data_IF_342353750937
#
_entry.id   IF_342353750937
#
_cell.length_a   1.000
_cell.length_b   1.000
_cell.length_c   1.000
_cell.angle_alpha   90.00
_cell.angle_beta   90.00
_cell.angle_gamma   90.00
#
_symmetry.space_group_name_H-M   'P 1'
#
loop_
_entity.id
_entity.type
_entity.pdbx_description
1 polymer ?
#
# COMPACT_ATOMS: atom_id res chain seq x y z
N UNK A 1 62.09 44.17 -25.08
CA UNK A 1 62.54 43.06 -25.27
C UNK A 1 62.52 41.87 -23.94
N UNK A 2 62.16 40.89 -24.01
CA UNK A 2 61.83 39.80 -22.91
C UNK A 2 60.33 39.76 -22.36
N UNK A 3 59.92 38.69 -22.14
CA UNK A 3 59.66 37.34 -22.73
C UNK A 3 58.64 36.78 -22.80
N UNK A 4 58.00 36.25 -23.53
CA UNK A 4 56.28 35.59 -23.54
C UNK A 4 57.13 33.78 -22.89
N UNK A 5 56.62 33.84 -21.32
CA UNK A 5 56.56 32.17 -20.78
C UNK A 5 55.76 32.76 -19.30
N UNK A 6 54.08 32.53 -19.45
CA UNK A 6 53.44 32.17 -18.39
C UNK A 6 51.84 31.69 -18.79
N UNK A 7 51.38 30.68 -19.50
CA UNK A 7 50.31 30.26 -19.69
C UNK A 7 50.32 28.35 -19.85
N UNK A 8 51.46 27.78 -19.53
CA UNK A 8 51.57 25.99 -19.72
C UNK A 8 51.65 25.39 -18.16
N UNK A 9 50.37 26.21 -17.47
CA UNK A 9 50.44 25.38 -16.24
C UNK A 9 48.69 24.77 -15.70
N UNK A 10 47.85 25.34 -16.41
CA UNK A 10 46.23 25.44 -16.25
C UNK A 10 45.81 24.50 -17.07
N UNK A 11 46.24 23.44 -18.05
CA UNK A 11 45.62 23.02 -19.05
C UNK A 11 45.67 20.79 -18.88
N UNK A 12 46.78 20.28 -18.13
CA UNK A 12 46.46 19.40 -17.66
C UNK A 12 45.31 18.65 -16.97
N UNK A 13 44.76 19.90 -15.86
CA UNK A 13 43.81 19.27 -14.65
C UNK A 13 42.44 18.76 -15.72
N UNK A 14 42.22 19.86 -16.17
CA UNK A 14 40.89 20.37 -17.36
C UNK A 14 40.92 18.95 -17.92
N UNK A 15 41.51 18.80 -18.89
CA UNK A 15 41.66 17.32 -19.76
C UNK A 15 40.98 16.08 -18.55
N UNK A 16 41.70 15.97 -17.83
CA UNK A 16 41.32 14.80 -16.71
C UNK A 16 39.94 14.51 -16.55
N UNK A 17 39.52 15.81 -15.89
CA UNK A 17 38.29 15.85 -15.17
C UNK A 17 37.10 15.89 -16.38
N UNK A 18 37.51 16.10 -17.84
CA UNK A 18 36.47 15.79 -18.61
C UNK A 18 36.50 14.44 -19.23
N UNK A 19 38.00 14.11 -19.23
CA UNK A 19 37.67 12.53 -19.56
C UNK A 19 37.24 11.57 -18.80
N UNK A 20 37.09 12.12 -17.40
CA UNK A 20 36.11 10.97 -16.34
C UNK A 20 35.11 10.84 -16.08
N UNK A 21 34.58 12.36 -16.34
CA UNK A 21 33.05 12.83 -16.67
C UNK A 21 32.42 11.91 -18.46
N UNK A 22 33.41 11.60 -19.37
CA UNK A 22 33.13 11.56 -20.69
C UNK A 22 32.89 9.93 -20.03
N UNK A 23 34.03 9.21 -19.96
CA UNK A 23 34.33 7.78 -19.39
C UNK A 23 33.13 7.25 -18.35
N UNK A 24 32.68 8.28 -17.72
CA UNK A 24 31.51 7.95 -16.50
C UNK A 24 29.58 7.49 -17.05
N UNK A 25 30.04 8.74 -18.33
CA UNK A 25 28.96 8.98 -19.09
C UNK A 25 28.39 7.89 -19.94
N UNK A 26 29.47 7.20 -20.53
CA UNK A 26 29.61 6.37 -22.05
C UNK A 26 29.32 4.73 -20.99
N UNK A 27 29.67 4.77 -19.67
CA UNK A 27 29.68 3.68 -18.93
C UNK A 27 28.38 3.51 -18.28
N UNK A 28 28.18 4.58 -17.63
CA UNK A 28 26.23 4.78 -17.77
C UNK A 28 25.05 5.00 -18.86
N UNK A 29 25.51 5.11 -19.94
CA UNK A 29 25.02 4.77 -21.11
C UNK A 29 25.04 3.32 -21.59
N UNK A 30 26.45 3.07 -21.60
CA UNK A 30 26.38 1.25 -22.30
C UNK A 30 25.48 0.98 -21.14
N UNK A 31 25.57 0.82 -19.82
CA UNK A 31 24.93 0.40 -18.51
C UNK A 31 23.42 0.23 -18.33
N UNK A 32 23.06 1.07 -19.45
CA UNK A 32 21.34 1.69 -19.49
C UNK A 32 20.93 1.03 -20.85
N UNK A 33 21.90 1.14 -21.58
CA UNK A 33 21.97 0.14 -22.64
C UNK A 33 21.42 -1.14 -22.99
N UNK A 34 22.29 -1.71 -21.68
CA UNK A 34 22.40 -2.98 -21.61
C UNK A 34 21.10 -4.19 -20.34
N UNK A 35 20.71 -2.72 -19.52
CA UNK A 35 19.07 -2.86 -19.32
C UNK A 35 18.19 -2.96 -19.67
N UNK A 36 18.10 -1.48 -20.95
CA UNK A 36 16.94 -1.59 -21.88
C UNK A 36 16.71 -3.06 -22.85
N UNK A 37 17.99 -3.84 -23.11
CA UNK A 37 18.33 -5.02 -23.88
C UNK A 37 17.72 -5.88 -23.10
N UNK A 38 17.77 -6.18 -21.19
CA UNK A 38 18.12 -7.14 -20.82
C UNK A 38 16.48 -7.57 -20.11
N UNK A 39 15.94 -6.36 -20.39
CA UNK A 39 14.31 -5.95 -19.82
C UNK A 39 13.65 -6.36 -21.03
N UNK A 40 13.67 -6.43 -22.32
CA UNK A 40 12.97 -7.29 -23.11
C UNK A 40 13.21 -9.06 -23.13
N UNK A 41 13.80 -9.40 -22.01
CA UNK A 41 14.14 -10.45 -22.53
C UNK A 41 13.75 -11.85 -21.71
N UNK A 42 13.04 -11.61 -20.22
CA UNK A 42 12.66 -12.04 -19.01
C UNK A 42 10.92 -11.96 -18.98
N UNK A 43 10.58 -12.65 -19.81
CA UNK A 43 9.30 -13.47 -19.86
C UNK A 43 8.91 -14.35 -18.12
N UNK A 44 8.64 -13.96 -17.16
CA UNK A 44 9.13 -14.96 -16.06
C UNK A 44 7.45 -14.84 -16.16
N UNK A 45 6.48 -15.59 -16.36
CA UNK A 45 5.12 -16.12 -15.99
C UNK A 45 4.60 -15.70 -15.01
N UNK A 46 4.36 -14.69 -14.72
CA UNK A 46 3.19 -14.08 -14.08
C UNK A 46 2.24 -14.91 -13.77
N UNK A 47 1.60 -15.57 -12.83
CA UNK A 47 0.30 -16.27 -13.07
C UNK A 47 -0.82 -15.21 -12.92
N UNK A 48 -0.95 -15.35 -14.18
CA UNK A 48 -2.54 -14.49 -14.42
C UNK A 48 -3.74 -15.26 -14.19
N UNK A 49 -4.44 -14.88 -13.04
CA UNK A 49 -5.54 -15.29 -12.45
C UNK A 49 -6.83 -15.34 -13.71
N UNK A 50 -6.86 -17.05 -13.63
CA UNK A 50 -8.06 -16.84 -14.52
C UNK A 50 -9.18 -16.58 -14.02
N UNK A 51 -9.69 -15.24 -14.42
CA UNK A 51 -10.60 -14.11 -13.33
C UNK A 51 -11.64 -15.24 -14.41
N UNK A 52 -12.78 -15.84 -14.04
CA UNK A 52 -14.16 -16.36 -14.48
C UNK A 52 -14.70 -15.59 -15.77
N UNK A 53 -14.79 -16.61 -16.79
CA UNK A 53 -15.10 -15.58 -18.16
C UNK A 53 -16.28 -15.15 -17.75
N UNK A 54 -16.28 -13.70 -18.31
CA UNK A 54 -17.35 -12.99 -18.06
C UNK A 54 -19.10 -13.49 -18.55
N UNK A 55 -20.07 -13.80 -17.59
CA UNK A 55 -21.06 -13.93 -18.19
C UNK A 55 -21.09 -13.53 -19.73
N UNK A 56 -21.40 -14.37 -20.71
CA UNK A 56 -21.97 -14.24 -22.13
C UNK A 56 -22.64 -12.73 -22.35
N UNK A 57 -23.88 -12.32 -21.02
CA UNK A 57 -24.31 -11.63 -21.44
C UNK A 57 -24.14 -10.39 -19.76
N UNK A 58 -23.76 -9.74 -19.59
CA UNK A 58 -24.15 -8.06 -18.80
C UNK A 58 -25.38 -8.22 -18.52
N UNK A 59 -26.23 -8.80 -17.12
CA UNK A 59 -27.15 -8.87 -17.44
C UNK A 59 -27.42 -7.33 -16.53
N UNK A 60 -28.22 -6.24 -17.01
CA UNK A 60 -28.87 -4.74 -16.78
C UNK A 60 -29.03 -4.60 -15.08
N UNK A 61 -29.44 -5.89 -14.43
CA UNK A 61 -29.94 -6.36 -13.01
C UNK A 61 -28.36 -6.41 -12.15
N UNK A 62 -27.51 -6.24 -12.31
CA UNK A 62 -26.54 -6.39 -12.04
C UNK A 62 -26.54 -4.92 -10.63
N UNK A 63 -27.33 -4.68 -9.61
CA UNK A 63 -27.31 -3.84 -8.59
C UNK A 63 -25.97 -4.00 -7.98
N UNK A 64 -25.36 -2.54 -7.21
CA UNK A 64 -24.50 -2.62 -6.02
C UNK A 64 -24.79 -3.36 -4.85
N UNK A 65 -24.11 -3.81 -3.89
CA UNK A 65 -24.36 -4.81 -2.87
C UNK A 65 -24.61 -2.96 -2.12
N UNK A 66 -24.32 -1.85 -1.81
CA UNK A 66 -24.66 -0.71 -1.41
C UNK A 66 -24.91 0.21 -2.23
N UNK A 67 -26.47 0.35 -2.52
CA UNK A 67 -26.70 1.14 -3.30
C UNK A 67 -26.44 2.73 -2.69
N UNK A 68 -26.34 3.77 -3.93
CA UNK A 68 -25.89 4.87 -3.33
C UNK A 68 -27.11 5.63 -2.31
N UNK A 69 -27.07 6.50 -1.68
CA UNK A 69 -28.12 7.08 -0.95
C UNK A 69 -28.38 8.40 -1.63
N UNK A 70 -29.87 8.51 -1.60
CA UNK A 70 -30.43 9.54 -2.15
C UNK A 70 -30.65 10.76 -1.11
N UNK A 71 -29.91 12.10 -1.81
CA UNK A 71 -29.74 12.75 -0.83
C UNK A 71 -31.30 13.53 -0.60
N UNK A 72 -31.64 13.73 0.55
CA UNK A 72 -32.91 14.86 0.43
C UNK A 72 -33.23 16.15 0.19
N UNK A 73 -34.05 16.43 -0.30
CA UNK A 73 -34.37 17.77 -1.13
C UNK A 73 -34.05 19.10 -0.01
N UNK A 74 -34.35 18.61 1.35
CA UNK A 74 -34.06 19.54 2.35
C UNK A 74 -32.96 19.66 3.17
N UNK A 75 -32.01 19.19 2.12
CA UNK A 75 -30.33 19.52 2.76
C UNK A 75 -30.53 18.96 4.57
N UNK A 76 -30.88 17.95 4.85
CA UNK A 76 -31.02 17.17 5.86
C UNK A 76 -29.50 16.45 5.90
N UNK A 77 -29.12 16.27 7.31
CA UNK A 77 -27.79 15.83 6.90
C UNK A 77 -28.19 14.11 6.69
N UNK A 78 -27.42 13.74 6.00
CA UNK A 78 -27.08 12.17 5.08
C UNK A 78 -26.09 11.32 6.34
N UNK A 79 -27.22 9.95 6.69
CA UNK A 79 -25.18 9.37 7.40
C UNK A 79 -25.28 8.36 5.77
N UNK A 80 -24.02 8.67 5.26
CA UNK A 80 -23.49 7.96 4.35
C UNK A 80 -23.36 6.48 4.44
N UNK A 81 -23.28 5.83 5.97
CA UNK A 81 -23.21 4.44 6.55
C UNK A 81 -24.82 3.67 6.24
N UNK A 82 -25.98 4.33 6.00
CA UNK A 82 -26.94 3.64 5.85
C UNK A 82 -27.08 2.46 5.25
N UNK A 83 -26.65 2.36 3.81
CA UNK A 83 -26.34 1.65 2.82
C UNK A 83 -25.25 0.61 3.04
N UNK A 84 -24.42 0.99 3.89
CA UNK A 84 -23.27 -0.10 4.36
C UNK A 84 -23.87 -1.23 4.91
N UNK A 85 -23.32 -2.49 4.07
CA UNK A 85 -23.51 -3.50 4.89
C UNK A 85 -23.00 -4.37 5.79
N UNK A 86 -23.49 -4.65 7.35
CA UNK A 86 -22.65 -4.43 8.46
C UNK A 86 -21.92 -6.11 8.22
N UNK A 87 -22.94 -6.99 8.04
CA UNK A 87 -22.22 -8.69 7.64
C UNK A 87 -20.89 -9.01 7.11
N UNK A 88 -20.43 -7.94 6.19
CA UNK A 88 -19.30 -8.14 5.66
C UNK A 88 -18.36 -8.20 6.56
N UNK A 89 -18.40 -7.35 7.75
CA UNK A 89 -17.29 -6.72 8.51
C UNK A 89 -17.21 -8.05 9.68
N UNK A 90 -18.54 -9.39 9.36
CA UNK A 90 -18.21 -10.49 9.78
C UNK A 90 -16.89 -11.81 9.42
N UNK A 91 -17.04 -11.49 7.90
CA UNK A 91 -16.01 -12.06 7.03
C UNK A 91 -14.79 -11.13 6.45
N UNK A 92 -14.91 -9.61 6.98
CA UNK A 92 -13.39 -9.39 6.22
C UNK A 92 -12.89 -8.35 7.93
N UNK A 93 -12.06 -8.41 8.05
CA UNK A 93 -11.25 -7.85 8.69
C UNK A 93 -10.22 -6.61 8.43
N UNK A 94 -10.42 -5.59 8.20
CA UNK A 94 -9.67 -4.18 7.67
C UNK A 94 -8.78 -3.67 9.08
N UNK A 95 -7.59 -3.60 8.22
CA UNK A 95 -6.24 -2.81 8.69
C UNK A 95 -6.22 -1.85 8.22
N UNK A 96 -5.66 -0.28 8.78
CA UNK A 96 -5.21 0.59 8.24
C UNK A 96 -4.04 1.11 9.13
N UNK A 97 -3.15 0.84 8.40
CA UNK A 97 -1.38 1.22 8.43
C UNK A 97 -1.13 2.65 7.94
N UNK A 98 -0.51 3.30 9.02
CA UNK A 98 -0.64 4.92 9.15
C UNK A 98 0.63 5.37 10.02
N UNK A 99 0.77 6.60 9.82
CA UNK A 99 2.20 7.22 11.08
C UNK A 99 1.32 8.45 11.93
N UNK A 100 2.09 8.61 12.67
CA UNK A 100 1.61 10.12 13.68
C UNK A 100 1.28 11.37 12.78
N UNK A 101 2.72 11.15 11.81
CA UNK A 101 2.94 12.47 10.74
C UNK A 101 1.99 12.57 9.94
N UNK A 102 1.03 11.60 9.61
CA UNK A 102 0.12 11.48 8.76
C UNK A 102 -1.63 12.14 9.29
N UNK A 103 -1.28 12.80 10.38
CA UNK A 103 -2.52 13.47 11.23
C UNK A 103 -3.86 14.14 10.37
N UNK A 104 -3.75 14.56 9.23
CA UNK A 104 -4.78 14.82 7.80
C UNK A 104 -5.40 14.33 7.26
N UNK A 105 -4.93 13.01 7.25
CA UNK A 105 -4.68 12.00 5.96
C UNK A 105 -5.67 10.89 6.95
N UNK A 106 -4.73 10.87 8.27
CA UNK A 106 -5.80 10.02 9.57
C UNK A 106 -7.47 10.20 9.56
N UNK A 107 -7.41 11.60 9.66
CA UNK A 107 -8.37 12.19 10.36
C UNK A 107 -9.53 12.11 9.01
N UNK A 108 -9.09 12.18 7.62
CA UNK A 108 -10.10 11.98 6.53
C UNK A 108 -10.13 10.75 6.20
N UNK A 109 -9.59 9.70 6.53
CA UNK A 109 -9.55 8.49 6.34
C UNK A 109 -10.61 7.65 7.08
N UNK A 110 -10.34 8.21 8.42
CA UNK A 110 -11.63 8.13 9.49
C UNK A 110 -12.95 8.52 9.41
N UNK A 111 -13.13 9.54 9.00
CA UNK A 111 -14.31 10.48 8.82
C UNK A 111 -14.96 9.83 7.21
N UNK A 112 -13.98 9.28 6.31
CA UNK A 112 -14.76 8.67 4.70
C UNK A 112 -14.68 7.39 4.46
N UNK A 113 -13.50 6.62 3.87
CA UNK A 113 -13.24 5.59 3.43
C UNK A 113 -13.53 4.58 4.28
N UNK A 114 -12.97 4.72 5.62
CA UNK A 114 -13.11 3.76 6.84
C UNK A 114 -14.41 4.11 7.65
N UNK A 115 -15.31 5.02 7.69
CA UNK A 115 -16.15 5.81 8.54
C UNK A 115 -17.02 4.30 8.88
N UNK A 116 -17.82 3.46 7.78
CA UNK A 116 -18.50 2.11 8.23
C UNK A 116 -17.83 1.29 8.83
N UNK A 117 -16.52 1.55 9.06
CA UNK A 117 -15.71 0.22 9.31
C UNK A 117 -15.99 0.12 10.34
N UNK A 118 -16.66 -0.81 11.29
CA UNK A 118 -16.88 -0.75 13.02
C UNK A 118 -15.99 -1.53 13.78
N UNK A 119 -15.60 -2.51 12.54
CA UNK A 119 -14.35 -3.62 13.21
C UNK A 119 -12.82 -3.25 12.57
N UNK A 120 -12.63 -1.77 12.47
CA UNK A 120 -11.19 -1.07 11.81
C UNK A 120 -10.01 -1.95 13.40
N UNK A 121 -9.57 -2.27 12.92
CA UNK A 121 -7.61 -1.94 13.61
C UNK A 121 -6.91 -1.08 12.95
N UNK A 122 -6.11 0.03 13.36
CA UNK A 122 -5.72 0.89 12.92
C UNK A 122 -4.16 0.58 13.85
N UNK A 123 -3.00 0.38 13.04
CA UNK A 123 -1.87 0.37 13.47
C UNK A 123 -0.64 1.72 12.97
N UNK A 124 0.06 2.46 14.15
CA UNK A 124 0.87 3.06 13.56
C UNK A 124 1.63 3.06 14.24
N UNK A 125 2.74 3.84 14.41
CA UNK A 125 4.09 4.46 14.98
C UNK A 125 4.28 5.27 16.18
N UNK A 126 2.98 5.18 17.23
CA UNK A 126 2.69 6.13 17.85
C UNK A 126 1.27 5.76 18.65
N UNK A 127 1.50 5.36 19.58
CA UNK A 127 -0.13 5.17 20.64
C UNK A 127 -0.97 6.60 20.52
N UNK A 128 -2.42 6.56 19.94
CA UNK A 128 -3.17 7.48 19.83
C UNK A 128 -4.42 6.71 20.20
N UNK A 129 -5.14 7.79 20.89
CA UNK A 129 -6.36 7.42 21.18
C UNK A 129 -7.80 8.26 19.98
N UNK A 130 -8.32 7.98 19.18
CA UNK A 130 -9.27 9.21 18.23
C UNK A 130 -10.34 8.77 17.84
N UNK A 131 -11.41 9.32 18.36
CA UNK A 131 -12.64 9.11 18.31
C UNK A 131 -13.25 7.70 18.65
N UNK A 132 -12.41 7.35 19.75
CA UNK A 132 -13.09 6.14 20.46
C UNK A 132 -12.45 5.06 20.16
N UNK A 133 -11.40 5.02 19.03
CA UNK A 133 -10.97 4.13 17.93
C UNK A 133 -9.75 4.25 18.84
N UNK A 134 -8.72 3.00 19.13
CA UNK A 134 -7.27 2.56 19.43
C UNK A 134 -6.54 2.67 18.60
N UNK A 135 -5.66 3.54 18.56
CA UNK A 135 -4.65 3.57 17.03
C UNK A 135 -3.27 2.83 17.96
N UNK A 136 -2.78 1.67 17.50
CA UNK A 136 -2.13 1.06 18.06
C UNK A 136 -0.95 0.99 17.29
N UNK A 137 0.38 1.48 18.23
CA UNK A 137 1.96 1.50 18.25
C UNK A 137 2.46 -0.11 17.75
N UNK A 138 2.63 -0.29 16.29
CA UNK A 138 3.06 -1.45 16.22
C UNK A 138 4.74 -1.73 16.08
N UNK A 139 5.27 -1.03 16.12
CA UNK A 139 6.72 -1.00 16.79
C UNK A 139 7.27 -1.22 17.90
N UNK A 140 6.29 -0.97 18.99
CA UNK A 140 6.93 -0.51 20.26
C UNK A 140 7.10 -2.16 20.85
N UNK A 141 6.74 -3.42 20.32
CA UNK A 141 7.25 -4.94 21.01
C UNK A 141 8.45 -4.95 20.09
N UNK A 142 8.84 -4.44 18.81
CA UNK A 142 10.15 -4.97 18.14
C UNK A 142 11.49 -5.63 18.92
N UNK A 143 12.13 -6.40 18.50
CA UNK A 143 13.86 -7.04 19.30
C UNK A 143 14.21 -5.61 19.22
N UNK A 144 15.28 -5.82 20.20
CA UNK A 144 16.56 -5.12 20.45
C UNK A 144 17.42 -4.57 19.13
N UNK A 145 17.82 -5.05 18.06
CA UNK A 145 18.37 -4.66 16.69
C UNK A 145 17.66 -3.59 15.89
N UNK A 146 15.97 -3.31 15.95
CA UNK A 146 15.39 -2.21 15.19
C UNK A 146 15.83 -1.25 15.71
N UNK A 147 15.16 -1.24 17.13
CA UNK A 147 15.97 0.07 17.88
C UNK A 147 17.01 0.49 17.79
N UNK A 148 18.32 -0.51 17.22
CA UNK A 148 19.65 -0.37 17.13
C UNK A 148 19.95 0.55 15.61
N UNK A 149 18.80 0.29 14.93
CA UNK A 149 18.85 0.55 13.24
C UNK A 149 18.41 2.18 13.24
N UNK A 150 19.24 3.17 12.66
CA UNK A 150 19.81 4.38 12.07
C UNK A 150 18.03 4.53 11.91
N UNK A 151 17.15 4.39 11.50
CA UNK A 151 16.25 4.59 10.93
C UNK A 151 14.97 5.14 12.05
N UNK A 152 14.92 3.58 12.96
CA UNK A 152 14.57 4.22 14.33
C UNK A 152 14.84 5.48 14.82
N UNK A 153 15.59 6.64 14.74
CA UNK A 153 15.62 7.71 15.49
C UNK A 153 14.58 8.33 15.07
N UNK A 154 13.77 8.23 14.14
CA UNK A 154 12.48 8.73 13.83
C UNK A 154 11.47 8.37 14.77
N UNK A 155 11.13 6.98 14.95
CA UNK A 155 10.91 6.52 15.78
C UNK A 155 10.84 7.11 17.28
N UNK A 156 11.72 7.44 17.99
CA UNK A 156 11.76 8.05 19.20
C UNK A 156 11.95 9.27 19.16
N UNK A 157 12.55 10.27 18.27
CA UNK A 157 11.50 11.62 17.84
C UNK A 157 10.24 11.69 17.97
N UNK A 158 9.10 11.32 17.46
CA UNK A 158 8.01 10.79 17.09
C UNK A 158 7.15 10.78 18.66
N UNK A 159 7.64 10.02 19.09
CA UNK A 159 7.28 9.10 20.63
C UNK A 159 7.74 10.61 21.37
N UNK A 160 8.63 11.17 21.58
CA UNK A 160 9.02 12.40 22.46
C UNK A 160 8.34 13.49 22.18
N UNK A 161 7.97 13.47 20.72
CA UNK A 161 7.07 14.89 20.28
C UNK A 161 5.59 14.88 20.99
N UNK A 162 5.43 13.59 21.12
CA UNK A 162 3.45 13.29 21.02
C UNK A 162 3.79 12.87 22.21
N UNK A 163 4.70 12.86 23.28
CA UNK A 163 4.56 13.33 24.73
C UNK A 163 4.51 14.43 24.87
N UNK A 164 5.11 15.18 24.29
CA UNK A 164 5.09 16.49 24.79
C UNK A 164 3.61 17.25 24.48
N UNK A 165 2.52 16.69 23.73
CA UNK A 165 1.72 17.62 23.06
C UNK A 165 2.13 18.21 21.90
N UNK A 166 2.98 17.49 21.33
CA UNK A 166 3.98 18.62 19.69
C UNK A 166 2.95 18.07 18.82
N UNK A 167 2.95 18.57 17.72
CA UNK A 167 2.07 18.43 16.39
C UNK A 167 3.60 17.14 15.23
N UNK A 168 3.22 16.37 14.92
CA UNK A 168 3.92 15.30 14.55
C UNK A 168 3.75 15.55 12.92
N UNK A 169 4.88 16.37 11.83
CA UNK A 169 4.30 16.46 10.49
C UNK A 169 5.03 15.36 9.58
N UNK A 170 4.27 14.87 8.40
CA UNK A 170 4.80 14.06 7.75
C UNK A 170 6.32 14.23 7.52
N UNK A 171 7.41 13.55 7.21
CA UNK A 171 9.06 13.49 7.03
C UNK A 171 9.16 12.22 6.41
N UNK A 172 10.29 12.17 5.65
CA UNK A 172 11.46 11.42 4.58
C UNK A 172 11.33 10.50 6.19
N UNK A 173 11.84 10.67 6.81
CA UNK A 173 12.47 9.42 8.39
C UNK A 173 11.90 8.99 8.93
N UNK A 174 10.20 9.75 9.15
CA UNK A 174 8.89 9.03 9.27
C UNK A 174 8.64 7.93 8.36
N UNK A 175 8.73 8.04 6.88
CA UNK A 175 8.37 7.17 5.76
C UNK A 175 9.36 6.11 5.54
N UNK A 176 10.82 6.22 6.09
CA UNK A 176 11.14 4.76 6.06
C UNK A 176 11.00 4.09 7.05
N UNK A 177 10.88 4.87 8.36
CA UNK A 177 9.63 4.07 9.35
C UNK A 177 9.23 2.81 9.05
N UNK A 178 8.12 3.43 8.09
CA UNK A 178 6.54 2.61 8.02
C UNK A 178 6.97 1.09 7.64
N UNK A 179 8.07 0.89 7.01
CA UNK A 179 8.66 -0.40 6.64
C UNK A 179 8.64 -1.52 7.11
N UNK A 180 8.59 -0.95 8.22
CA UNK A 180 8.71 -2.12 9.70
C UNK A 180 7.46 -2.24 10.46
N UNK A 181 6.41 -1.83 9.86
CA UNK A 181 5.08 -1.86 10.60
C UNK A 181 4.40 -3.23 9.41
N UNK A 182 4.95 -3.59 8.45
CA UNK A 182 4.30 -4.79 7.87
C UNK A 182 4.31 -6.07 8.74
N UNK A 183 5.32 -6.16 8.72
CA UNK A 183 5.85 -7.70 9.49
C UNK A 183 4.77 -8.41 10.75
N UNK A 184 5.28 -7.08 12.00
CA UNK A 184 4.48 -7.12 13.06
C UNK A 184 2.86 -7.37 13.21
N UNK A 185 2.08 -5.81 11.69
CA UNK A 185 0.98 -5.72 12.06
C UNK A 185 0.31 -7.42 11.33
N UNK A 186 0.99 -8.06 10.02
CA UNK A 186 0.77 -9.57 10.10
C UNK A 186 0.30 -10.62 11.59
N UNK A 187 1.16 -10.31 12.23
CA UNK A 187 1.32 -11.37 13.05
C UNK A 187 -0.23 -10.33 14.31
N UNK A 188 -0.08 -9.50 14.43
CA UNK A 188 -0.86 -8.60 15.78
C UNK A 188 -2.66 -8.72 14.91
N UNK A 189 -2.75 -8.74 13.61
CA UNK A 189 -3.98 -8.62 13.01
C UNK A 189 -4.46 -10.07 13.02
N UNK A 190 -3.95 -11.48 12.96
CA UNK A 190 -3.97 -12.71 12.97
C UNK A 190 -4.66 -13.07 14.93
N UNK A 191 -3.14 -12.41 15.65
CA UNK A 191 -3.69 -12.79 17.23
C UNK A 191 -5.26 -12.10 17.38
N UNK A 192 -5.56 -10.69 17.15
CA UNK A 192 -6.75 -10.69 17.15
C UNK A 192 -7.92 -11.25 16.52
N UNK A 193 -7.88 -11.41 15.68
CA UNK A 193 -8.88 -11.97 14.53
C UNK A 193 -8.63 -13.09 13.37
N UNK A 194 -8.21 -14.64 14.37
CA UNK A 194 -7.65 -15.51 13.42
C UNK A 194 -8.78 -16.43 12.74
N UNK A 195 -9.94 -15.87 12.69
CA UNK A 195 -10.89 -16.05 12.40
C UNK A 195 -11.37 -15.46 10.93
N UNK A 196 -11.24 -14.21 10.49
CA UNK A 196 -11.34 -13.53 9.71
C UNK A 196 -10.90 -14.55 8.33
N UNK A 197 -12.16 -14.27 7.50
CA UNK A 197 -11.89 -15.27 5.85
C UNK A 197 -11.38 -13.75 4.63
N UNK A 198 -11.13 -12.89 5.06
CA UNK A 198 -10.47 -11.97 4.85
C UNK A 198 -9.67 -10.76 5.45
N UNK A 199 -8.26 -10.75 5.21
CA UNK A 199 -7.80 -9.69 5.62
C UNK A 199 -7.02 -8.29 4.70
N UNK A 200 -7.69 -7.29 4.58
CA UNK A 200 -7.49 -6.02 3.55
C UNK A 200 -6.64 -5.05 4.61
N UNK A 201 -5.20 -5.01 3.98
CA UNK A 201 -4.40 -3.82 4.78
C UNK A 201 -4.27 -2.74 3.82
N UNK A 202 -5.01 -1.55 3.90
CA UNK A 202 -4.94 -0.14 3.30
C UNK A 202 -3.17 1.10 3.91
N UNK A 203 -3.37 1.45 3.03
CA UNK A 203 -2.11 2.75 3.58
C UNK A 203 -3.05 4.34 4.09
N UNK A 204 -3.32 5.01 4.85
CA UNK A 204 -3.44 6.73 4.76
C UNK A 204 -4.08 7.30 4.09
N UNK A 205 -3.72 7.43 2.32
CA UNK A 205 -3.37 7.70 1.18
C UNK A 205 -4.65 6.88 0.05
N UNK A 206 -4.81 5.60 0.67
CA UNK A 206 -5.30 4.46 -0.14
C UNK A 206 -7.06 5.11 -0.06
N UNK A 207 -7.67 5.07 -1.45
CA UNK A 207 -9.08 4.99 -1.00
C UNK A 207 -9.56 3.49 -1.91
N UNK A 208 -10.50 3.45 -0.86
CA UNK A 208 -11.01 1.63 -1.54
C UNK A 208 -12.57 1.98 -1.59
N UNK A 209 -12.38 1.36 -3.04
CA UNK A 209 -14.77 1.45 -3.60
C UNK A 209 -14.65 -0.33 -3.16
N UNK A 210 -15.40 0.02 -1.51
CA UNK A 210 -15.98 -1.22 -0.61
C UNK A 210 -16.54 -2.37 -1.22
N UNK A 211 -17.72 -1.68 -2.38
CA UNK A 211 -18.72 -2.34 -3.40
C UNK A 211 -17.67 -3.32 -3.96
N UNK A 212 -17.19 -3.16 -4.90
CA UNK A 212 -15.86 -3.21 -5.85
C UNK A 212 -15.00 -4.76 -5.30
N UNK A 213 -14.61 -4.27 -4.07
CA UNK A 213 -13.89 -5.14 -2.95
C UNK A 213 -14.64 -6.33 -2.41
N UNK A 214 -15.82 -6.47 -1.90
CA UNK A 214 -16.34 -7.10 -1.41
C UNK A 214 -17.17 -8.24 -2.70
N UNK A 215 -17.71 -7.30 -4.33
CA UNK A 215 -17.75 -8.17 -5.18
C UNK A 215 -16.94 -9.23 -5.92
N UNK A 216 -15.58 -8.65 -5.58
CA UNK A 216 -14.34 -9.43 -5.56
C UNK A 216 -13.96 -10.82 -4.91
N UNK A 217 -14.37 -10.47 -3.45
CA UNK A 217 -13.93 -11.51 -2.60
C UNK A 217 -14.85 -12.47 -2.46
N UNK A 218 -16.02 -12.15 -3.20
CA UNK A 218 -17.08 -13.11 -3.01
C UNK A 218 -16.88 -14.51 -4.23
N UNK A 219 -16.09 -14.45 -4.98
CA UNK A 219 -15.85 -14.98 -5.94
C UNK A 219 -14.41 -15.94 -5.95
N UNK A 220 -13.88 -15.76 -4.49
CA UNK A 220 -13.12 -16.72 -4.04
C UNK A 220 -12.88 -17.05 -2.97
N UNK A 221 -12.48 -18.89 -2.45
CA UNK A 221 -12.36 -19.46 -1.81
C UNK A 221 -11.73 -18.80 -0.44
N UNK A 222 -12.38 -18.16 0.81
CA UNK A 222 -10.97 -17.63 1.07
C UNK A 222 -10.49 -18.48 2.49
N UNK A 223 -10.51 -19.86 2.07
CA UNK A 223 -9.81 -21.46 3.05
C UNK A 223 -8.60 -21.60 1.87
N UNK A 224 -8.65 -21.03 0.91
CA UNK A 224 -7.40 -21.06 -0.40
C UNK A 224 -6.62 -19.66 0.21
N UNK A 225 -4.88 -20.57 -0.82
CA UNK A 225 -4.43 -19.20 0.03
C UNK A 225 -4.18 -18.05 -1.43
N UNK A 226 -4.64 -17.23 -0.87
CA UNK A 226 -4.89 -16.23 -1.42
C UNK A 226 -3.71 -14.93 -1.53
N UNK A 227 -2.99 -14.17 -2.65
CA UNK A 227 -2.23 -13.16 -1.74
C UNK A 227 -2.65 -11.81 -3.12
N UNK A 228 -3.74 -11.33 -2.73
CA UNK A 228 -4.17 -9.99 -3.74
C UNK A 228 -3.31 -8.80 -3.66
N UNK A 229 -3.39 -7.81 -5.01
CA UNK A 229 -2.91 -6.84 -4.93
C UNK A 229 -2.44 -6.33 -6.26
N UNK A 230 -1.63 -5.25 -6.25
CA UNK A 230 -0.87 -4.56 -7.61
C UNK A 230 0.16 -5.15 -7.69
N UNK A 231 0.60 -5.87 -8.54
CA UNK A 231 1.94 -6.06 -8.90
C UNK A 231 3.27 -5.03 -9.25
N UNK A 232 4.15 -5.16 -7.94
CA UNK A 232 5.60 -4.00 -8.46
C UNK A 232 6.83 -5.39 -8.32
N UNK A 233 7.92 -5.06 -9.31
CA UNK A 233 9.13 -5.43 -9.32
C UNK A 233 9.72 -5.50 -7.96
N UNK A 234 10.47 -6.39 -7.45
CA UNK A 234 11.21 -6.65 -6.73
C UNK A 234 12.71 -6.73 -6.49
N UNK A 235 13.42 -7.59 -6.28
CA UNK A 235 15.23 -8.23 -6.03
C UNK A 235 14.70 -9.47 -6.37
N UNK A 236 15.43 -9.92 -7.27
CA UNK A 236 15.55 -11.27 -7.90
C UNK A 236 14.75 -11.89 -8.65
N UNK A 237 14.10 -10.63 -9.24
CA UNK A 237 13.38 -11.33 -9.93
C UNK A 237 11.68 -11.72 -9.34
N UNK A 238 11.85 -11.20 -7.97
CA UNK A 238 10.50 -11.50 -7.16
C UNK A 238 9.55 -10.68 -7.77
N UNK A 239 8.13 -10.34 -7.33
CA UNK A 239 7.05 -9.91 -7.27
C UNK A 239 6.13 -9.74 -5.75
N UNK A 240 5.92 -8.20 -6.04
CA UNK A 240 5.12 -7.79 -4.20
C UNK A 240 4.40 -6.85 -4.41
N UNK A 241 2.90 -7.32 -3.86
CA UNK A 241 1.84 -6.11 -3.95
C UNK A 241 2.28 -4.91 -3.56
N UNK A 242 2.23 -4.32 -4.05
CA UNK A 242 2.10 -2.53 -3.63
C UNK A 242 1.72 -1.71 -2.54
N UNK A 243 2.10 -1.89 -1.08
CA UNK A 243 1.20 -1.12 -0.15
C UNK A 243 0.27 -0.17 -0.38
N UNK A 244 0.74 0.72 -1.25
CA UNK A 244 0.45 1.94 -1.59
C UNK A 244 -1.22 1.54 -2.78
N UNK A 245 -1.37 0.35 -2.90
CA UNK A 245 -1.95 -0.07 -3.73
C UNK A 245 -3.39 -0.67 -2.64
N UNK A 246 -3.14 -1.04 -1.68
CA UNK A 246 -3.63 -2.61 -1.18
C UNK A 246 -3.25 -3.05 -1.12
N UNK A 247 -3.53 -4.60 0.29
CA UNK A 247 -3.08 -5.72 0.43
C UNK A 247 -4.30 -6.35 0.72
N UNK A 248 -4.30 -7.70 0.05
CA UNK A 248 -5.83 -8.72 0.54
C UNK A 248 -5.10 -9.99 0.65
N UNK A 249 -4.92 -10.45 1.68
CA UNK A 249 -4.54 -11.95 2.72
C UNK A 249 -5.68 -12.45 2.64
N UNK A 250 -5.92 -13.91 1.94
CA UNK A 250 -7.03 -15.08 2.74
C UNK A 250 -6.53 -15.49 3.76
N UNK A 251 -7.86 -16.00 4.57
CA UNK A 251 -7.78 -16.87 6.16
C UNK A 251 -6.80 -18.09 5.82
N UNK A 252 -6.95 -18.47 4.55
CA UNK A 252 -6.08 -19.80 4.05
C UNK A 252 -4.10 -19.15 4.28
N UNK A 253 -4.04 -18.65 3.27
CA UNK A 253 -2.76 -17.96 3.65
C UNK A 253 -1.98 -17.64 5.48
N UNK A 254 -2.58 -16.55 5.40
CA UNK A 254 -2.89 -16.20 6.97
C UNK A 254 -2.48 -17.63 7.82
N UNK A 255 -3.36 -18.09 7.88
CA UNK A 255 -3.28 -19.65 8.77
C UNK A 255 -1.52 -20.24 8.53
N UNK A 256 -1.09 -20.25 7.08
CA UNK A 256 -0.26 -20.98 6.78
C UNK A 256 0.89 -20.14 6.43
N UNK A 257 0.82 -18.75 7.26
CA UNK A 257 2.21 -17.54 6.74
C UNK A 257 2.68 -17.71 8.85
N UNK A 258 1.64 -17.64 9.03
CA UNK A 258 1.66 -17.14 11.07
C UNK A 258 0.80 -18.06 11.69
N UNK A 259 -0.23 -18.76 11.14
CA UNK A 259 -0.97 -19.99 12.42
C UNK A 259 -0.12 -21.20 13.12
N UNK A 260 1.41 -21.02 12.94
CA UNK A 260 2.17 -21.94 13.53
C UNK A 260 3.02 -21.34 14.55
N UNK A 261 2.41 -19.78 14.97
CA UNK A 261 3.07 -18.90 16.19
C UNK A 261 4.47 -18.25 15.43
N UNK A 262 4.71 -18.54 14.43
CA UNK A 262 6.30 -17.44 13.81
C UNK A 262 5.88 -16.09 14.00
N UNK A 263 6.73 -15.76 14.54
CA UNK A 263 6.85 -14.30 14.42
C UNK A 263 7.88 -13.63 14.09
N UNK A 264 7.24 -12.99 12.60
CA UNK A 264 7.65 -12.86 11.12
C UNK A 264 8.79 -12.17 11.24
N UNK A 265 8.25 -10.84 12.34
CA UNK A 265 9.49 -9.94 12.63
C UNK A 265 10.79 -10.09 13.22
N UNK A 266 10.88 -11.46 13.83
CA UNK A 266 11.74 -12.37 14.87
C UNK A 266 12.94 -12.59 13.61
N UNK A 267 12.04 -13.52 12.93
CA UNK A 267 12.25 -14.61 11.90
C UNK A 267 13.22 -13.82 11.06
N UNK A 268 11.97 -13.31 10.14
CA UNK A 268 12.70 -12.38 8.66
C UNK A 268 13.66 -11.08 9.28
N UNK A 269 14.15 -10.59 10.60
CA UNK A 269 14.24 -9.78 10.93
C UNK A 269 15.71 -9.12 10.04
N UNK A 270 16.57 -9.77 9.59
CA UNK A 270 17.80 -9.28 8.58
C UNK A 270 17.07 -8.45 7.37
N UNK A 271 16.32 -9.69 6.61
CA UNK A 271 15.06 -8.58 5.29
C UNK A 271 14.49 -7.27 5.73
N UNK A 272 13.86 -7.08 6.74
CA UNK A 272 13.40 -6.27 6.95
C UNK A 272 14.45 -4.84 7.48
N UNK A 273 15.74 -5.08 7.53
CA UNK A 273 16.79 -4.10 8.11
C UNK A 273 17.73 -3.50 7.15
N UNK A 274 17.43 -4.58 6.45
CA UNK A 274 18.12 -4.76 5.12
C UNK A 274 17.44 -3.51 3.77
N UNK A 275 15.99 -4.28 3.67
CA UNK A 275 15.35 -3.87 2.14
C UNK A 275 14.88 -2.42 2.25
N UNK A 276 14.46 -1.90 1.55
CA UNK A 276 14.00 -0.30 1.68
C UNK A 276 12.50 -0.21 2.26
N UNK A 277 11.95 -1.40 1.89
CA UNK A 277 10.48 -1.33 1.50
C UNK A 277 9.83 -2.60 2.07
N UNK A 278 8.51 -2.41 3.20
CA UNK A 278 8.88 -3.15 4.29
C UNK A 278 7.55 -3.91 3.60
N UNK A 279 6.21 -3.76 2.26
CA UNK A 279 5.48 -4.34 1.57
C UNK A 279 6.07 -5.20 0.46
N UNK A 280 7.29 -4.89 -0.04
CA UNK A 280 8.44 -5.87 -0.79
C UNK A 280 8.99 -6.94 0.19
N UNK A 281 9.30 -6.68 0.95
CA UNK A 281 9.78 -7.66 2.45
C UNK A 281 8.46 -8.53 2.90
N UNK A 282 7.44 -7.84 2.83
CA UNK A 282 6.05 -9.23 3.25
C UNK A 282 6.10 -9.88 1.90
N UNK A 283 5.88 -9.28 0.80
CA UNK A 283 5.74 -10.23 -0.31
C UNK A 283 7.06 -11.49 -0.48
N UNK A 284 8.31 -11.41 0.46
CA UNK A 284 8.76 -12.12 -0.32
C UNK A 284 8.78 -13.38 1.14
N UNK A 285 8.43 -12.75 2.15
CA UNK A 285 8.32 -13.54 3.08
C UNK A 285 6.64 -14.35 2.81
N UNK A 286 5.99 -14.36 2.74
CA UNK A 286 4.88 -14.95 1.90
C UNK A 286 5.56 -16.15 1.15
N UNK A 287 6.59 -15.53 -0.15
CA UNK A 287 6.40 -16.78 -1.05
C UNK A 287 7.75 -17.64 -0.37
N UNK A 288 8.27 -17.07 0.37
CA UNK A 288 9.59 -17.93 1.31
C UNK A 288 9.21 -18.63 2.38
N UNK A 289 7.89 -18.48 2.66
CA UNK A 289 7.25 -19.38 3.74
C UNK A 289 6.40 -20.48 3.52
N UNK A 290 5.53 -19.99 2.81
CA UNK A 290 3.99 -20.82 1.73
C UNK A 290 4.53 -21.24 0.15
N UNK A 291 5.70 -20.37 -0.53
CA UNK A 291 5.66 -20.94 -1.51
C UNK A 291 4.41 -20.28 -2.28
N UNK A 292 3.40 -19.52 -2.16
CA UNK A 292 2.38 -18.64 -2.68
C UNK A 292 3.44 -17.39 -3.33
N UNK A 293 2.64 -17.08 -4.58
CA UNK A 293 3.15 -15.46 -5.72
C UNK A 293 1.77 -14.99 -5.44
N UNK A 294 2.05 -13.53 -5.55
CA UNK A 294 1.29 -12.97 -5.79
C UNK A 294 0.66 -13.19 -6.97
N UNK A 295 -0.76 -12.72 -6.66
CA UNK A 295 -1.78 -12.46 -8.12
C UNK A 295 -2.11 -11.55 -8.29
N UNK A 296 -1.17 -10.92 -9.03
CA UNK A 296 -1.48 -9.32 -9.87
C UNK A 296 -3.21 -9.20 -10.17
N UNK A 297 -3.27 -8.00 -9.65
CA UNK A 297 -4.94 -7.80 -10.25
C UNK A 297 -4.85 -6.36 -10.66
N UNK A 298 -3.64 -5.98 -10.56
CA UNK A 298 -3.82 -4.32 -11.67
C UNK A 298 -4.32 -4.40 -12.83
N UNK A 299 -5.58 -3.78 -13.72
CA UNK A 299 -5.57 -2.39 -12.95
C UNK A 299 -6.33 -1.74 -11.81
N UNK A 300 -6.99 -3.11 -11.41
CA UNK A 300 -8.26 -3.11 -10.59
C UNK A 300 -7.74 -2.78 -9.31
N UNK A 301 -6.88 -3.46 -8.46
CA UNK A 301 -5.84 -2.48 -7.76
C UNK A 301 -4.87 -0.92 -8.11
N UNK A 302 -5.10 -0.28 -7.99
CA UNK A 302 -4.41 0.79 -9.11
C UNK A 302 -3.54 1.89 -8.12
N UNK A 303 -2.07 1.71 -7.93
CA UNK A 303 -0.98 2.73 -7.29
C UNK A 303 -0.54 3.98 -8.40
N UNK A 304 -1.13 3.61 -9.55
CA UNK A 304 -1.19 4.99 -10.25
C UNK A 304 -1.22 6.27 -10.00
N UNK A 305 -0.89 7.51 -10.31
CA UNK A 305 -0.98 9.09 -9.92
C UNK A 305 -2.64 8.90 -10.25
N UNK A 306 -3.76 9.85 -9.61
CA UNK A 306 -5.26 9.73 -9.88
C UNK A 306 -5.10 10.76 -11.18
N UNK A 307 -4.27 12.01 -11.85
CA UNK A 307 -3.92 11.91 -12.93
C UNK A 307 -3.80 11.76 -13.94
N UNK A 308 -3.45 10.03 -14.06
CA UNK A 308 -2.67 9.36 -14.92
C UNK A 308 -3.92 8.17 -14.96
N UNK A 309 -4.83 8.34 -14.46
CA UNK A 309 -5.95 7.46 -14.41
C UNK A 309 -6.93 7.69 -15.48
N UNK A 310 -6.16 7.64 -16.81
CA UNK A 310 -6.86 7.34 -17.97
C UNK A 310 -8.41 6.00 -18.44
N UNK A 311 -9.67 6.29 -19.46
CA UNK A 311 -10.04 4.97 -20.08
C UNK A 311 -9.17 4.84 -20.93
N UNK A 312 -8.92 3.08 -20.85
CA UNK A 312 -8.09 2.59 -21.81
C UNK A 312 -8.90 1.26 -22.03
N UNK A 313 -8.41 0.77 -22.94
CA UNK A 313 -8.77 -1.02 -23.54
C UNK A 313 -8.55 -1.60 -21.64
N UNK A 314 -7.52 -1.60 -21.50
CA UNK A 314 -7.66 -2.06 -20.07
C UNK A 314 -8.25 -2.32 -18.97
N UNK A 315 -8.63 -0.53 -18.37
CA UNK A 315 -9.50 -0.47 -17.53
C UNK A 315 -11.10 -0.17 -17.67
N UNK A 316 -10.84 -0.37 -18.78
CA UNK A 316 -13.25 0.05 -19.37
C UNK A 316 -14.07 -1.01 -18.93
N UNK A 317 -13.16 -2.35 -18.88
CA UNK A 317 -14.19 -3.60 -18.43
C UNK A 317 -13.68 -4.26 -16.87
N UNK A 318 -12.80 -3.32 -16.00
CA UNK A 318 -11.90 -3.49 -14.93
C UNK A 318 -12.87 -2.65 -13.65
N UNK A 319 -13.37 -3.23 -12.85
CA UNK A 319 -14.18 -2.31 -11.34
C UNK A 319 -12.31 -2.15 -10.89
N UNK A 320 -12.39 -0.32 -10.87
CA UNK A 320 -11.26 0.03 -9.57
C UNK A 320 -11.82 -0.54 -8.41
N UNK A 321 -10.93 -1.15 -7.59
CA UNK A 321 -10.93 -1.07 -6.05
C UNK A 321 -10.31 -0.10 -5.41
N UNK A 322 -9.18 0.35 -5.92
CA UNK A 322 -8.23 1.15 -5.03
C UNK A 322 -7.88 2.39 -6.17
N UNK A 323 -7.31 3.32 -5.07
CA UNK A 323 -6.14 4.17 -5.59
C UNK A 323 -5.67 4.48 -5.00
N UNK A 324 -4.79 5.44 -5.38
CA UNK A 324 -3.75 5.68 -4.27
C UNK A 324 -3.10 7.68 -4.24
N UNK A 325 -2.21 8.08 -3.18
CA UNK A 325 -2.06 9.02 -3.51
C UNK A 325 -2.87 10.51 -3.30
N UNK A 326 -3.91 9.81 -2.70
CA UNK A 326 -4.95 10.79 -2.54
C UNK A 326 -4.88 11.95 -1.41
N UNK A 327 -4.87 13.10 -1.55
CA UNK A 327 -5.10 14.31 -0.56
C UNK A 327 -6.82 13.87 0.31
N UNK A 328 -6.38 14.53 1.51
CA UNK A 328 -7.52 14.23 2.46
C UNK A 328 -8.49 14.91 2.05
N UNK A 329 -8.44 15.92 1.09
CA UNK A 329 -9.98 16.34 0.80
C UNK A 329 -10.61 15.68 -0.60
N UNK A 330 -9.64 14.57 -1.16
CA UNK A 330 -9.42 13.95 -2.01
C UNK A 330 -10.58 12.45 -1.71
N UNK A 331 -10.35 11.91 -0.67
CA UNK A 331 -10.65 11.07 0.09
C UNK A 331 -11.89 11.49 0.85
N UNK A 332 -12.18 11.86 1.29
CA UNK A 332 -13.53 12.95 1.71
C UNK A 332 -14.71 12.88 0.76
N UNK A 333 -13.82 13.50 -0.59
CA UNK A 333 -14.72 14.39 -1.73
C UNK A 333 -15.09 13.25 -2.49
N UNK A 334 -14.50 12.01 -2.75
CA UNK A 334 -14.41 10.93 -3.44
C UNK A 334 -15.40 10.13 -2.93
N UNK A 335 -15.52 10.14 -1.23
CA UNK A 335 -16.32 9.52 -0.70
C UNK A 335 -18.09 9.51 -0.59
N UNK A 336 -17.87 11.01 -0.49
CA UNK A 336 -19.44 11.93 -0.62
C UNK A 336 -19.75 11.49 -1.76
N UNK A 337 -19.03 11.42 -3.12
CA UNK A 337 -19.66 11.37 -4.63
C UNK A 337 -20.36 9.35 -4.66
N UNK A 338 -19.04 8.79 -4.14
CA UNK A 338 -19.20 7.39 -4.05
C UNK A 338 -20.89 7.06 -3.36
N UNK A 339 -21.13 7.67 -2.05
CA UNK A 339 -22.40 7.74 -1.51
C UNK A 339 -23.37 7.85 -1.92
N UNK A 340 -23.14 9.55 -2.58
CA UNK A 340 -24.98 9.70 -3.25
C UNK A 340 -25.20 9.70 -4.53
N UNK A 341 -23.79 9.65 -5.83
CA UNK A 341 -24.10 10.13 -6.59
C UNK A 341 -24.49 9.03 -7.56
N UNK A 342 -24.48 7.74 -7.25
CA UNK A 342 -24.91 6.57 -8.41
C UNK A 342 -26.74 6.95 -8.31
N UNK A 343 -27.18 7.06 -7.39
CA UNK A 343 -28.64 7.24 -7.55
C UNK A 343 -29.44 8.31 -8.48
N UNK A 344 -28.30 9.18 -9.01
CA UNK A 344 -29.64 10.66 -9.72
C UNK A 344 -29.45 10.35 -11.17
N UNK A 345 -29.04 8.85 -11.92
CA UNK A 345 -29.04 8.48 -13.04
C UNK A 345 -29.82 7.47 -13.44
N UNK A 346 -30.83 6.77 -12.71
CA UNK A 346 -32.10 6.17 -12.66
C UNK A 346 -33.42 7.04 -13.51
#
# INVERSE_FOLDING_TARGET
>A
MVSWLRLYYFQPLCLLKLWWFTTLLLLNIYHNAILRDAVVTVTSPLLKVSIPSPPETYNDSTLPIFPPIIEPLDGSEVDLCSNFPPQWLERVQVVLKTGIGQSGKNEAHLASVTSCIRNLIVFSDCPERRGGLDIIDILADLPAPYFEHPDFSAYHIQQDASLAGEKVESSPDGWKLDRFKFLPMINAVYEMRPNASWYVFLEADVYIFWDNLFRLLDQFNSQENHYFGSATPGSHGRWFAYGGAGIVLSQGLMNSLVGDGTKLSEKYQEWTLLDCCGDAVLGYVILDKTGVKLEDLYPMFSGDYPEDLGVSEQRWCNPLISLHRLSPDSLKSLWQWEQTRRAQQV
#
